data_IF_372476763314
#
_entry.id   IF_372476763314
#
_cell.length_a   1.000
_cell.length_b   1.000
_cell.length_c   1.000
_cell.angle_alpha   90.00
_cell.angle_beta   90.00
_cell.angle_gamma   90.00
#
_symmetry.space_group_name_H-M   'P 1'
#
loop_
_entity.id
_entity.type
_entity.pdbx_description
1 polymer ?
#
# COMPACT_ATOMS: atom_id res chain seq x y z
N UNK A 1 16.43 10.48 -7.93
CA UNK A 1 15.81 9.57 -7.56
C UNK A 1 14.81 10.44 -6.39
N UNK A 2 15.26 10.87 -5.09
CA UNK A 2 14.58 11.79 -4.19
C UNK A 2 12.79 12.63 -5.05
N UNK A 3 13.43 13.31 -5.95
CA UNK A 3 12.28 14.26 -6.90
C UNK A 3 11.71 13.51 -7.28
N UNK A 4 11.83 12.17 -8.24
CA UNK A 4 11.03 11.39 -8.62
C UNK A 4 10.16 10.57 -8.46
N UNK A 5 10.46 10.08 -6.96
CA UNK A 5 9.91 9.25 -6.14
C UNK A 5 9.13 10.40 -5.71
N UNK A 6 8.92 11.66 -5.14
CA UNK A 6 8.37 12.88 -5.07
C UNK A 6 7.31 13.06 -6.02
N UNK A 7 7.47 12.85 -7.08
CA UNK A 7 6.32 13.29 -8.23
C UNK A 7 5.55 12.04 -8.29
N UNK A 8 5.76 11.35 -7.90
CA UNK A 8 5.20 10.04 -8.22
C UNK A 8 4.47 9.50 -7.05
N UNK A 9 4.68 10.24 -5.76
CA UNK A 9 4.22 9.76 -4.41
C UNK A 9 2.82 10.18 -4.67
N UNK A 10 2.20 11.18 -4.87
CA UNK A 10 1.21 12.35 -4.82
C UNK A 10 0.30 10.95 -5.33
N UNK A 11 0.39 10.47 -6.48
CA UNK A 11 -0.65 9.84 -7.43
C UNK A 11 -0.78 8.52 -6.77
N UNK A 12 0.56 7.78 -6.64
CA UNK A 12 0.33 6.16 -5.41
C UNK A 12 -0.41 6.51 -4.16
N UNK A 13 -0.15 7.48 -3.83
CA UNK A 13 -1.00 8.06 -2.07
C UNK A 13 -2.29 7.95 -2.91
N UNK A 14 -2.98 8.82 -3.67
CA UNK A 14 -4.20 8.79 -4.15
C UNK A 14 -4.30 7.64 -4.07
N UNK A 15 -3.89 6.53 -5.63
CA UNK A 15 -4.13 5.37 -5.83
C UNK A 15 -4.42 4.57 -4.25
N UNK A 16 -3.49 4.69 -3.26
CA UNK A 16 -3.58 3.75 -1.96
C UNK A 16 -4.63 4.43 -0.99
N UNK A 17 -5.16 5.38 -1.16
CA UNK A 17 -6.58 5.56 0.00
C UNK A 17 -7.78 5.23 -0.55
N UNK A 18 -7.89 5.31 -2.28
CA UNK A 18 -8.65 4.72 -3.11
C UNK A 18 -9.01 3.36 -2.75
N UNK A 19 -7.70 2.33 -3.18
CA UNK A 19 -7.51 1.34 -3.28
C UNK A 19 -8.42 1.31 -1.37
N UNK A 20 -7.71 1.73 -0.41
CA UNK A 20 -7.53 1.20 1.46
C UNK A 20 -9.56 1.67 1.17
N UNK A 21 -9.79 2.53 0.55
CA UNK A 21 -11.40 2.60 0.71
C UNK A 21 -12.57 1.86 -0.01
N UNK A 22 -11.69 1.12 -1.34
CA UNK A 22 -13.05 0.05 -1.67
C UNK A 22 -12.61 -0.79 -0.37
N UNK A 23 -11.70 -1.83 -0.33
CA UNK A 23 -11.15 -2.53 0.44
C UNK A 23 -12.09 -2.71 1.70
N UNK A 24 -12.26 -1.16 2.02
CA UNK A 24 -12.68 -1.47 3.33
C UNK A 24 -14.42 -1.27 3.25
N UNK A 25 -14.88 -1.21 2.17
CA UNK A 25 -16.39 -1.41 1.67
C UNK A 25 -16.96 -2.79 1.65
N UNK A 26 -15.99 -3.41 0.84
CA UNK A 26 -15.59 -4.79 0.06
C UNK A 26 -14.34 -5.97 0.88
N UNK A 27 -14.57 -6.17 2.13
CA UNK A 27 -13.18 -6.33 3.06
C UNK A 27 -13.00 -7.78 2.46
N UNK A 28 -13.86 -8.39 2.14
CA UNK A 28 -13.95 -10.13 1.25
C UNK A 28 -13.42 -10.24 -0.28
N UNK A 29 -13.32 -8.77 -1.08
CA UNK A 29 -13.00 -9.04 -2.08
C UNK A 29 -11.41 -9.09 -2.22
N UNK A 30 -11.10 -10.18 -3.33
CA UNK A 30 -9.46 -10.06 -2.89
C UNK A 30 -8.48 -8.93 -3.48
N UNK A 31 -9.20 -8.83 -5.38
CA UNK A 31 -9.23 -8.01 -5.79
C UNK A 31 -8.36 -6.46 -5.14
N UNK A 32 -9.22 -6.13 -4.28
CA UNK A 32 -9.22 -4.86 -3.51
C UNK A 32 -8.00 -4.76 -2.83
N UNK A 33 -7.73 -5.94 -1.87
CA UNK A 33 -6.65 -6.15 -1.51
C UNK A 33 -5.34 -6.47 -2.36
N UNK A 34 -5.60 -6.78 -3.09
CA UNK A 34 -4.20 -7.39 -4.16
C UNK A 34 -4.13 -6.25 -4.48
N UNK A 35 -4.82 -4.96 -4.93
CA UNK A 35 -4.51 -3.88 -5.32
C UNK A 35 -4.33 -2.89 -4.39
N UNK A 36 -4.25 -2.73 -3.45
CA UNK A 36 -3.95 -1.89 -1.86
C UNK A 36 -2.26 -2.81 -1.92
N UNK A 37 -2.50 -3.67 -1.67
CA UNK A 37 -0.99 -4.76 -1.76
C UNK A 37 0.52 -4.33 -2.72
N UNK A 38 -0.19 -4.38 -3.97
CA UNK A 38 0.79 -3.52 -5.05
C UNK A 38 0.88 -2.11 -4.69
N UNK A 39 -0.07 -1.42 -4.83
CA UNK A 39 0.49 0.16 -4.79
C UNK A 39 1.66 0.00 -3.53
N UNK A 40 1.16 0.22 -2.08
CA UNK A 40 1.84 -0.22 -1.18
C UNK A 40 3.61 -0.81 -1.57
N UNK A 41 3.18 -1.99 -1.94
CA UNK A 41 4.68 -2.21 -2.45
C UNK A 41 5.46 -1.70 -3.65
N UNK A 42 4.70 -0.76 -4.46
CA UNK A 42 5.44 0.38 -5.16
C UNK A 42 5.91 1.33 -4.38
N UNK A 43 5.23 1.92 -3.58
CA UNK A 43 5.63 2.87 -2.77
C UNK A 43 6.32 2.59 -1.78
N UNK A 44 6.75 1.61 -1.14
CA UNK A 44 7.94 1.12 -0.64
C UNK A 44 9.34 0.80 -0.99
N UNK A 45 9.12 0.63 -2.66
CA UNK A 45 9.98 0.09 -3.28
C UNK A 45 11.02 1.79 -3.69
N UNK A 46 9.95 2.68 -4.42
CA UNK A 46 10.35 4.03 -4.69
C UNK A 46 10.81 4.55 -3.11
N UNK A 47 10.26 4.50 -2.12
CA UNK A 47 10.44 5.02 -0.98
C UNK A 47 12.43 4.57 -0.20
N UNK A 48 12.34 3.00 -0.43
CA UNK A 48 13.97 2.79 -0.73
C UNK A 48 14.44 2.78 -1.44
N UNK A 49 14.21 3.23 -2.53
CA UNK A 49 15.45 4.00 -3.66
C UNK A 49 16.00 5.19 -3.64
N UNK A 50 14.58 6.20 -3.09
CA UNK A 50 14.91 7.20 -2.19
C UNK A 50 16.05 7.43 -0.97
N UNK A 51 16.27 6.42 -0.79
CA UNK A 51 17.15 6.51 0.82
C UNK A 51 15.97 7.13 1.90
N UNK A 52 14.57 7.03 1.67
CA UNK A 52 13.65 7.61 2.59
C UNK A 52 13.35 6.32 3.64
N UNK A 53 14.47 6.28 4.40
CA UNK A 53 13.86 4.55 5.14
C UNK A 53 12.79 4.23 6.12
N UNK A 54 12.52 6.09 6.86
CA UNK A 54 11.34 5.12 7.41
C UNK A 54 9.95 5.56 7.02
N UNK A 55 9.95 6.06 5.82
CA UNK A 55 8.86 6.01 5.18
C UNK A 55 8.69 4.25 4.45
N UNK A 56 9.95 4.26 3.97
CA UNK A 56 9.53 2.60 3.66
C UNK A 56 9.30 1.35 4.06
N UNK A 57 9.70 1.95 5.94
CA UNK A 57 9.38 1.23 7.09
C UNK A 57 7.72 0.87 7.32
N UNK A 58 7.09 2.27 7.27
CA UNK A 58 5.94 2.71 7.22
C UNK A 58 5.54 1.90 6.53
N UNK A 59 5.56 2.37 5.03
CA UNK A 59 4.44 1.46 3.96
C UNK A 59 4.95 -0.03 3.87
N UNK A 60 6.04 -0.64 4.55
CA UNK A 60 6.28 -2.12 4.91
C UNK A 60 5.30 -2.45 6.16
N UNK A 61 5.01 -1.75 7.20
CA UNK A 61 4.10 -2.45 7.91
C UNK A 61 2.69 -1.94 7.78
N UNK A 62 2.22 -1.05 7.26
CA UNK A 62 0.72 -1.02 6.61
C UNK A 62 0.90 -2.11 5.57
N UNK A 63 1.79 -2.61 4.31
CA UNK A 63 1.88 -3.45 3.64
C UNK A 63 1.21 -5.18 4.45
N UNK A 64 1.87 -5.10 6.04
CA UNK A 64 2.03 -6.07 6.32
C UNK A 64 0.41 -6.44 6.93
N UNK A 65 0.41 -5.65 7.97
CA UNK A 65 -1.13 -5.04 8.37
C UNK A 65 -2.42 -5.61 7.67
N UNK A 66 -2.08 -5.23 5.77
CA UNK A 66 -3.13 -5.44 4.94
C UNK A 66 -3.34 -7.02 4.86
N UNK A 67 -2.10 -7.49 4.84
CA UNK A 67 -2.20 -9.31 4.71
C UNK A 67 -2.61 -10.19 5.92
N UNK A 68 -2.51 -9.53 7.17
CA UNK A 68 -2.64 -9.85 8.10
C UNK A 68 -4.13 -9.88 8.20
N UNK A 69 -5.13 -8.82 8.11
CA UNK A 69 -6.47 -8.40 7.73
C UNK A 69 -7.35 -9.03 7.11
N UNK A 70 -6.66 -8.87 5.76
CA UNK A 70 -7.28 -10.11 4.36
C UNK A 70 -7.28 -11.42 5.04
N UNK A 71 -6.09 -12.08 5.42
CA UNK A 71 -6.31 -13.78 6.21
C UNK A 71 -7.10 -13.78 7.04
N UNK A 72 -7.63 -12.56 7.54
CA UNK A 72 -9.02 -12.70 9.09
C UNK A 72 -9.65 -13.21 8.18
N UNK A 73 -10.00 -11.97 7.24
CA UNK A 73 -11.51 -11.07 6.97
C UNK A 73 -11.71 -12.84 5.73
N UNK A 74 -10.96 -13.64 5.21
CA UNK A 74 -11.29 -14.72 4.56
C UNK A 74 -11.20 -16.01 5.45
N UNK A 75 -10.90 -16.14 6.52
CA UNK A 75 -10.77 -17.14 7.53
C UNK A 75 -12.44 -17.28 8.41
N UNK A 76 -12.94 -16.35 8.27
CA UNK A 76 -14.26 -16.09 8.68
C UNK A 76 -15.44 -16.35 8.11
#
# INVERSE_FOLDING_TARGET
VVSLFLDEADELLEGIEQALENWRQEPGQRDHADELKRLLHTFKGGARMAELAALGEASHDLETLVMECEEAVLAG
#
